data_IF_338640630220
#
_entry.id   IF_338640630220
#
_cell.length_a   1.000
_cell.length_b   1.000
_cell.length_c   1.000
_cell.angle_alpha   90.00
_cell.angle_beta   90.00
_cell.angle_gamma   90.00
#
_symmetry.space_group_name_H-M   'P 1'
#
loop_
_entity.id
_entity.type
_entity.pdbx_description
1 polymer ?
#
# COMPACT_ATOMS: atom_id res chain seq x y z
N UNK A 1 -24.79 -17.93 10.02
CA UNK A 1 -23.93 -16.75 9.16
C UNK A 1 -23.23 -16.35 10.24
N UNK A 2 -21.80 -15.83 10.21
CA UNK A 2 -20.67 -16.20 11.36
C UNK A 2 -20.48 -14.66 11.04
N UNK A 3 -19.89 -14.15 12.31
CA UNK A 3 -19.74 -12.60 12.47
C UNK A 3 -18.64 -13.01 13.72
N UNK A 4 -17.91 -11.69 13.91
CA UNK A 4 -16.72 -11.80 14.49
C UNK A 4 -17.10 -10.27 15.51
N UNK A 5 -17.04 -10.09 16.68
CA UNK A 5 -16.78 -9.07 17.67
C UNK A 5 -15.93 -8.76 18.23
N UNK A 6 -15.45 -7.12 18.48
CA UNK A 6 -14.74 -7.04 19.47
C UNK A 6 -15.22 -6.62 20.86
N UNK A 7 -14.91 -7.29 21.79
CA UNK A 7 -15.21 -7.17 23.16
C UNK A 7 -14.26 -6.66 24.09
N UNK A 8 -14.89 -5.30 25.05
CA UNK A 8 -14.27 -5.00 26.21
C UNK A 8 -14.39 -5.70 27.33
N UNK A 9 -13.62 -6.64 28.15
CA UNK A 9 -13.76 -7.38 29.25
C UNK A 9 -13.34 -6.32 30.17
N UNK A 10 -13.90 -6.28 31.39
CA UNK A 10 -13.46 -5.86 32.51
C UNK A 10 -14.81 -5.18 33.73
N UNK A 11 -14.23 -5.04 34.78
CA UNK A 11 -15.61 -4.13 35.72
C UNK A 11 -14.46 -2.60 35.84
N UNK A 12 -15.75 -1.75 35.87
CA UNK A 12 -15.47 0.12 35.75
C UNK A 12 -14.51 0.04 34.64
N UNK A 13 -14.40 -0.40 33.27
CA UNK A 13 -14.07 -0.10 32.19
C UNK A 13 -14.62 1.72 31.82
N UNK A 14 -13.96 2.52 31.26
CA UNK A 14 -14.29 3.20 30.86
C UNK A 14 -14.24 3.29 29.34
N UNK A 15 -15.74 2.98 29.04
CA UNK A 15 -16.34 2.12 27.87
C UNK A 15 -15.66 3.78 26.92
N UNK A 16 -15.78 4.52 27.09
CA UNK A 16 -15.97 5.60 25.86
C UNK A 16 -14.46 5.77 25.76
N UNK A 17 -13.78 6.31 26.46
CA UNK A 17 -12.16 6.26 25.94
C UNK A 17 -12.10 5.46 25.63
N UNK A 18 -12.20 3.99 25.47
CA UNK A 18 -11.52 2.45 25.44
C UNK A 18 -12.06 2.35 23.72
N UNK A 19 -13.09 3.01 23.21
CA UNK A 19 -14.20 3.48 21.96
C UNK A 19 -13.19 4.49 21.46
N UNK A 20 -13.26 5.66 22.07
CA UNK A 20 -12.73 6.37 21.07
C UNK A 20 -10.90 6.38 21.07
N UNK A 21 -10.14 5.69 21.50
CA UNK A 21 -8.88 5.34 21.47
C UNK A 21 -8.95 4.62 20.35
N UNK A 22 -9.73 3.22 20.15
CA UNK A 22 -9.36 2.11 18.74
C UNK A 22 -10.27 2.81 17.62
N UNK A 23 -11.05 4.03 17.63
CA UNK A 23 -11.69 4.77 16.35
C UNK A 23 -10.50 5.52 16.27
N UNK A 24 -9.55 5.67 17.05
CA UNK A 24 -8.50 6.70 16.49
C UNK A 24 -7.60 6.40 16.00
N UNK A 25 -7.36 5.00 15.53
CA UNK A 25 -6.50 4.32 14.72
C UNK A 25 -7.59 3.84 13.91
N UNK A 26 -8.41 3.71 13.18
CA UNK A 26 -9.09 4.09 12.46
C UNK A 26 -8.44 4.49 11.03
N UNK A 27 -7.74 3.72 10.03
CA UNK A 27 -7.68 4.02 9.28
C UNK A 27 -8.88 4.66 7.78
N UNK A 28 -9.43 5.86 8.19
CA UNK A 28 -10.34 6.32 7.11
C UNK A 28 -10.11 6.30 5.80
N UNK A 29 -8.87 7.03 5.26
CA UNK A 29 -8.45 7.28 4.18
C UNK A 29 -8.83 6.42 3.06
N UNK A 30 -9.14 6.96 2.43
CA UNK A 30 -9.70 5.83 0.96
C UNK A 30 -7.78 5.91 0.56
N UNK A 31 -7.12 4.79 0.75
CA UNK A 31 -6.22 4.64 -0.80
C UNK A 31 -6.15 5.18 -2.12
N UNK A 32 -4.90 6.01 -2.43
CA UNK A 32 -4.84 6.96 -3.77
C UNK A 32 -5.30 6.77 -4.87
N UNK A 33 -4.44 5.12 -4.39
CA UNK A 33 -4.62 4.08 -6.12
C UNK A 33 -5.51 3.17 -5.58
N UNK A 34 -6.05 2.40 -6.70
CA UNK A 34 -6.89 1.29 -7.43
C UNK A 34 -6.31 0.05 -8.31
N UNK A 35 -6.52 -0.90 -7.99
CA UNK A 35 -5.93 -1.97 -8.97
C UNK A 35 -6.00 -1.33 -10.03
N UNK A 36 -4.81 -2.12 -11.22
CA UNK A 36 -4.75 -1.37 -12.25
C UNK A 36 -4.20 -0.33 -12.46
N UNK A 37 -4.38 0.75 -11.50
CA UNK A 37 -3.67 1.80 -11.63
C UNK A 37 -1.63 2.01 -11.93
N UNK A 38 -1.19 2.58 -12.79
CA UNK A 38 0.05 2.75 -13.01
C UNK A 38 1.02 3.57 -12.10
N UNK A 39 1.57 3.03 -11.71
CA UNK A 39 2.71 3.98 -10.11
C UNK A 39 3.74 3.89 -10.35
N UNK A 40 4.70 4.69 -9.92
CA UNK A 40 6.10 4.37 -9.64
C UNK A 40 6.21 3.84 -8.42
N UNK A 41 6.52 2.96 -7.82
CA UNK A 41 6.85 2.80 -6.69
C UNK A 41 8.44 2.65 -6.33
N UNK A 42 9.22 3.26 -4.78
CA UNK A 42 10.50 3.15 -4.52
C UNK A 42 11.01 1.73 -3.72
N UNK A 43 12.02 1.87 -3.83
CA UNK A 43 12.92 0.69 -3.48
C UNK A 43 14.05 1.37 -3.04
N UNK A 44 15.09 0.26 -2.55
CA UNK A 44 16.54 1.10 -2.04
C UNK A 44 17.36 1.14 -3.40
N UNK A 45 17.14 1.06 -4.89
CA UNK A 45 17.81 1.21 -5.98
C UNK A 45 17.02 2.45 -6.38
N UNK A 46 15.75 2.76 -6.38
CA UNK A 46 15.32 4.47 -7.01
C UNK A 46 13.53 3.90 -7.05
N UNK A 47 13.51 4.47 -8.38
CA UNK A 47 11.90 4.25 -8.55
C UNK A 47 11.72 3.47 -9.49
N UNK A 48 10.86 2.63 -9.38
CA UNK A 48 10.98 1.30 -10.51
C UNK A 48 8.96 1.51 -10.84
N UNK A 49 8.87 1.06 -12.42
CA UNK A 49 7.36 1.28 -12.65
C UNK A 49 6.81 0.20 -12.22
N UNK A 50 5.26 0.09 -12.10
CA UNK A 50 5.08 -0.98 -12.43
C UNK A 50 2.95 -0.48 -11.54
N UNK A 51 2.09 -1.36 -11.64
CA UNK A 51 0.89 -1.81 -11.58
C UNK A 51 0.38 -1.84 -9.87
N UNK A 52 -0.59 -1.82 -9.94
CA UNK A 52 -1.61 -1.50 -8.42
C UNK A 52 -2.26 -3.03 -8.93
N UNK A 53 -1.70 -4.26 -8.13
CA UNK A 53 -2.06 -5.57 -8.26
C UNK A 53 -3.43 -5.85 -6.66
N UNK A 54 -3.23 -5.50 -6.07
CA UNK A 54 -3.86 -5.62 -4.77
C UNK A 54 -4.05 -4.29 -3.73
N UNK A 55 -4.81 -4.13 -3.13
CA UNK A 55 -4.95 -3.41 -1.99
C UNK A 55 -5.62 -4.06 -0.62
N UNK A 56 -4.71 -3.52 0.05
CA UNK A 56 -5.15 -3.98 1.86
C UNK A 56 -4.84 -5.41 1.74
N UNK A 57 -3.62 -6.15 1.11
CA UNK A 57 -3.19 -7.87 1.02
C UNK A 57 -2.25 -7.63 2.70
N UNK A 58 -2.16 -8.76 2.99
CA UNK A 58 -1.54 -9.27 4.00
C UNK A 58 -1.01 -7.60 5.22
N UNK A 59 -1.98 -6.85 5.26
CA UNK A 59 -1.83 -5.64 6.02
C UNK A 59 -1.05 -4.52 5.13
N UNK A 60 -0.98 -4.53 3.78
CA UNK A 60 -0.18 -3.35 3.28
C UNK A 60 -0.95 -2.66 2.10
N UNK A 61 -0.89 -1.54 2.33
CA UNK A 61 -1.94 -0.20 1.42
C UNK A 61 -2.01 -1.17 0.00
N UNK A 62 -0.90 -1.39 -0.92
CA UNK A 62 -0.92 -1.82 -1.89
C UNK A 62 0.39 -2.98 -1.74
N UNK A 63 0.23 -3.64 -3.01
CA UNK A 63 1.05 -5.01 -3.60
C UNK A 63 1.27 -4.40 -5.15
N UNK A 64 2.10 -4.17 -5.73
CA UNK A 64 2.39 -3.66 -6.80
C UNK A 64 3.38 -4.36 -7.90
N UNK A 65 2.80 -5.09 -9.12
CA UNK A 65 3.52 -5.50 -10.14
C UNK A 65 4.70 -4.92 -10.45
N UNK A 66 5.68 -5.24 -10.55
CA UNK A 66 6.79 -4.60 -10.80
C UNK A 66 7.56 -4.55 -12.47
N UNK A 67 7.34 -3.41 -13.27
CA UNK A 67 7.38 -3.91 -14.92
C UNK A 67 9.03 -4.32 -15.12
N UNK A 68 9.36 -5.31 -15.98
CA UNK A 68 10.18 -5.96 -16.46
C UNK A 68 10.67 -7.22 -15.55
N UNK A 69 10.17 -7.78 -15.13
CA UNK A 69 10.12 -8.90 -13.93
C UNK A 69 8.72 -9.86 -14.25
N UNK A 70 8.97 -10.70 -14.71
CA UNK A 70 7.98 -11.72 -14.61
C UNK A 70 7.10 -12.09 -13.55
N UNK A 71 7.92 -12.46 -12.59
CA UNK A 71 7.35 -13.00 -11.52
C UNK A 71 7.67 -11.63 -9.92
N UNK A 72 8.58 -10.45 -9.92
CA UNK A 72 8.77 -9.46 -9.05
C UNK A 72 7.04 -8.77 -8.59
N UNK A 73 6.82 -9.06 -7.48
CA UNK A 73 6.15 -8.27 -6.62
C UNK A 73 6.82 -7.07 -5.24
N UNK A 74 5.82 -5.94 -5.47
CA UNK A 74 6.69 -4.99 -4.77
C UNK A 74 5.60 -4.73 -3.71
N UNK A 75 6.21 -5.00 -2.14
CA UNK A 75 4.76 -4.64 -1.17
C UNK A 75 4.69 -3.29 -0.62
N UNK A 76 4.20 -2.42 -0.69
CA UNK A 76 3.72 -0.61 -0.57
C UNK A 76 3.67 -0.82 1.01
N UNK A 77 4.13 -0.39 2.05
CA UNK A 77 3.59 -0.35 3.24
C UNK A 77 3.00 1.29 3.70
N UNK A 78 3.60 1.70 2.91
CA UNK A 78 2.72 3.34 2.97
C UNK A 78 1.97 3.59 1.96
N UNK A 79 0.81 4.28 2.09
CA UNK A 79 0.09 5.51 0.61
C UNK A 79 0.39 6.90 1.04
N UNK A 80 1.87 6.93 0.56
CA UNK A 80 2.71 8.29 0.77
C UNK A 80 3.43 8.33 -0.21
N UNK A 81 3.74 9.92 -0.76
CA UNK A 81 4.30 9.96 -1.94
C UNK A 81 6.01 9.70 -2.17
N UNK A 82 6.49 9.62 -0.67
CA UNK A 82 8.18 8.81 -0.79
C UNK A 82 7.74 7.60 -1.14
N UNK A 83 6.76 6.91 -1.12
CA UNK A 83 6.69 5.26 -1.56
C UNK A 83 5.93 4.78 -2.39
N UNK A 84 4.93 5.65 -3.16
CA UNK A 84 4.45 5.29 -3.91
C UNK A 84 3.47 6.87 -4.80
N UNK A 85 4.00 7.01 -6.05
CA UNK A 85 3.38 8.01 -6.70
C UNK A 85 2.99 7.81 -8.03
N UNK A 86 2.12 8.14 -8.64
CA UNK A 86 1.37 8.79 -9.70
C UNK A 86 2.49 8.88 -10.77
N UNK A 87 3.40 8.30 -11.74
CA UNK A 87 4.00 8.86 -12.66
C UNK A 87 3.61 10.02 -13.69
N UNK A 88 4.42 11.18 -13.79
CA UNK A 88 4.57 12.46 -14.47
C UNK A 88 3.37 11.98 -15.60
N UNK A 89 4.17 11.36 -16.83
CA UNK A 89 4.04 10.51 -17.75
C UNK A 89 4.15 9.68 -18.31
N UNK A 90 3.56 9.00 -19.29
CA UNK A 90 3.63 7.81 -19.72
C UNK A 90 5.30 7.15 -20.05
N UNK A 91 5.71 8.26 -20.32
CA UNK A 91 7.66 7.70 -20.75
C UNK A 91 8.28 7.61 -19.40
N UNK A 92 7.59 8.20 -18.02
CA UNK A 92 8.31 7.58 -16.73
C UNK A 92 7.87 6.14 -16.48
N UNK A 93 6.84 5.63 -16.77
CA UNK A 93 6.43 4.61 -16.77
C UNK A 93 6.86 3.12 -17.47
N UNK A 94 8.04 3.67 -17.78
CA UNK A 94 8.41 2.87 -18.78
C UNK A 94 9.92 2.08 -18.24
N UNK A 95 9.68 0.74 -18.12
CA UNK A 95 10.99 -0.05 -17.55
C UNK A 95 12.06 0.67 -18.26
N UNK A 96 13.51 0.81 -18.00
CA UNK A 96 14.71 1.04 -18.68
C UNK A 96 15.43 0.14 -17.67
N UNK A 97 15.82 -0.91 -18.05
CA UNK A 97 16.70 -2.16 -18.05
C UNK A 97 17.96 -0.89 -17.58
N UNK A 98 18.74 -0.94 -16.59
CA UNK A 98 20.05 -0.64 -16.36
C UNK A 98 21.17 -1.77 -17.59
N UNK A 99 21.14 -0.57 -18.33
CA UNK A 99 22.93 -0.51 -18.97
C UNK A 99 23.49 -0.93 -18.25
N UNK A 100 24.01 -2.32 -17.80
CA UNK A 100 25.26 -2.77 -17.33
C UNK A 100 26.30 -2.05 -18.55
N UNK A 101 26.62 -0.74 -18.29
CA UNK A 101 28.18 -0.41 -19.30
C UNK A 101 29.23 -1.58 -18.91
N UNK A 102 29.33 -2.95 -19.43
CA UNK A 102 31.19 -3.40 -19.32
C UNK A 102 31.83 -3.63 -18.40
#
# INVERSE_FOLDING_TARGET
KRESRFVFIGKNLDKQGLIDGFLKCKIDAQLRFKVGDKVLASDDEGWVPGTILACWDDGMPYVIKVAGAEEDIMMCPFDVDEFVKAPASDEDWVFKPHLFEG
#
